data_IF_327192909779
#
_entry.id   IF_327192909779
#
_cell.length_a   1.000
_cell.length_b   1.000
_cell.length_c   1.000
_cell.angle_alpha   90.00
_cell.angle_beta   90.00
_cell.angle_gamma   90.00
#
_symmetry.space_group_name_H-M   'P 1'
#
loop_
_entity.id
_entity.type
_entity.pdbx_description
1 polymer ?
#
# COMPACT_ATOMS: atom_id res chain seq x y z
N UNK A 1 -6.56 -19.99 10.31
CA UNK A 1 -5.27 -19.90 9.85
C UNK A 1 -5.80 -18.23 9.58
N UNK A 2 -5.15 -17.07 9.90
CA UNK A 2 -5.52 -15.47 9.38
C UNK A 2 -4.31 -15.48 7.99
N UNK A 3 -5.28 -14.99 6.78
CA UNK A 3 -4.14 -14.92 5.93
C UNK A 3 -4.24 -13.22 6.23
N UNK A 4 -3.00 -12.99 6.75
CA UNK A 4 -2.22 -11.21 6.40
C UNK A 4 -2.34 -11.63 5.07
N UNK A 5 -3.63 -10.58 5.07
CA UNK A 5 -3.84 -10.07 3.31
C UNK A 5 -2.28 -9.14 2.79
N UNK A 6 -1.44 -9.59 3.00
CA UNK A 6 -0.43 -8.90 2.47
C UNK A 6 -1.33 -8.15 1.37
N UNK A 7 -1.57 -6.93 1.82
CA UNK A 7 -1.95 -5.53 0.74
C UNK A 7 -0.63 -4.53 -0.15
N UNK A 8 -0.59 -4.91 -1.31
CA UNK A 8 0.58 -3.82 -1.82
C UNK A 8 0.05 -2.65 -1.94
N UNK A 9 0.56 -1.25 -1.56
CA UNK A 9 -0.07 0.53 -2.30
C UNK A 9 0.89 0.64 -2.58
N UNK A 10 0.70 1.18 -3.60
CA UNK A 10 1.48 2.31 -4.29
C UNK A 10 1.25 3.88 -4.07
N UNK A 11 2.07 4.97 -4.05
CA UNK A 11 2.01 6.18 -3.97
C UNK A 11 1.46 6.67 -5.20
N UNK A 12 0.84 7.38 -5.85
CA UNK A 12 0.26 8.07 -7.00
C UNK A 12 1.07 9.17 -7.56
N UNK A 13 1.91 10.11 -6.20
CA UNK A 13 2.88 10.98 -6.47
C UNK A 13 4.04 10.89 -7.01
N UNK A 14 4.42 9.65 -6.38
CA UNK A 14 6.30 9.12 -6.57
C UNK A 14 6.06 7.77 -7.16
N UNK A 15 5.17 6.73 -7.37
CA UNK A 15 5.42 5.50 -8.15
C UNK A 15 6.09 4.77 -6.98
N UNK A 16 5.92 4.45 -5.84
CA UNK A 16 6.56 3.97 -4.69
C UNK A 16 5.83 3.16 -3.82
N UNK A 17 6.07 1.47 -4.29
CA UNK A 17 5.26 0.97 -3.70
C UNK A 17 5.58 0.16 -2.42
N UNK A 18 5.04 -0.18 -1.47
CA UNK A 18 4.82 -0.83 -0.49
C UNK A 18 4.50 -1.58 0.03
N UNK A 19 5.07 -3.04 0.93
CA UNK A 19 4.18 -3.89 1.23
C UNK A 19 3.28 -3.98 2.46
N UNK A 20 2.31 -3.71 2.63
CA UNK A 20 1.66 -3.87 4.44
C UNK A 20 0.80 -4.73 5.12
N UNK A 21 1.35 -5.51 5.50
CA UNK A 21 0.44 -7.01 6.63
C UNK A 21 -0.72 -6.22 6.94
N UNK A 22 -0.69 -5.24 7.54
CA UNK A 22 -2.20 -5.12 8.87
C UNK A 22 -2.16 -3.26 8.45
N UNK A 23 -1.57 -2.78 8.64
CA UNK A 23 -1.50 -0.74 8.57
C UNK A 23 -2.12 -0.70 7.10
N UNK A 24 -3.25 0.05 7.06
CA UNK A 24 -3.79 1.14 6.48
C UNK A 24 -2.79 2.20 6.23
N UNK A 25 -1.52 2.48 5.36
CA UNK A 25 -0.93 3.45 4.62
C UNK A 25 -2.04 4.21 4.06
N UNK A 26 -2.45 5.41 4.26
CA UNK A 26 -3.11 6.14 3.61
C UNK A 26 -1.98 7.51 3.00
N UNK A 27 -0.70 7.44 3.60
CA UNK A 27 0.36 8.43 3.12
C UNK A 27 1.21 7.89 3.13
N UNK A 28 1.81 7.84 1.89
CA UNK A 28 3.29 7.64 2.02
C UNK A 28 4.34 8.50 2.41
N UNK A 29 5.03 7.71 3.21
CA UNK A 29 6.20 8.13 4.39
C UNK A 29 7.40 8.93 3.63
N UNK A 30 7.48 9.10 2.26
CA UNK A 30 8.27 9.54 1.65
C UNK A 30 8.24 10.88 0.86
N UNK A 31 6.99 11.14 0.39
CA UNK A 31 6.37 12.10 -0.55
C UNK A 31 5.49 13.18 0.17
N UNK A 32 4.78 12.20 1.35
CA UNK A 32 3.65 12.76 1.82
C UNK A 32 2.01 12.53 0.98
N UNK A 33 2.73 11.93 -0.37
CA UNK A 33 1.43 11.58 -1.53
C UNK A 33 0.44 10.41 -0.78
N UNK A 34 -0.63 10.20 -1.68
CA UNK A 34 -1.85 9.54 -1.50
C UNK A 34 -1.36 7.79 -1.94
N UNK A 35 -1.39 7.15 -0.95
CA UNK A 35 -0.69 5.40 -1.53
C UNK A 35 -2.41 5.29 -1.50
N UNK A 36 -2.73 4.05 -2.58
CA UNK A 36 -3.48 3.21 -3.05
C UNK A 36 -3.25 2.00 -2.97
N UNK A 37 -4.67 1.12 -2.86
CA UNK A 37 -3.86 0.18 -2.35
C UNK A 37 -4.10 -0.63 -4.11
N UNK A 38 -3.07 -1.15 -4.59
CA UNK A 38 -2.90 -1.83 -5.44
C UNK A 38 -3.38 -3.55 -5.46
N UNK A 39 -5.08 -3.70 -5.42
CA UNK A 39 -5.48 -4.50 -4.55
C UNK A 39 -4.88 -5.80 -6.27
N UNK A 40 -4.20 -6.72 -5.87
CA UNK A 40 -3.65 -7.85 -6.93
C UNK A 40 -5.08 -8.41 -7.05
N UNK A 41 -6.12 -7.95 -8.31
CA UNK A 41 -6.79 -8.70 -9.47
C UNK A 41 -6.30 -9.99 -9.18
N UNK A 42 -7.07 -10.75 -8.43
CA UNK A 42 -6.61 -12.30 -8.61
C UNK A 42 -7.76 -12.53 -10.07
#
# INVERSE_FOLDING_TARGET
MAFEEQREYECVDCGRRETVGDALVSTCPYCGGEMRNVELIQ
#
